data_IF_416228757216
#
_entry.id   IF_416228757216
#
_cell.length_a   1.000
_cell.length_b   1.000
_cell.length_c   1.000
_cell.angle_alpha   90.00
_cell.angle_beta   90.00
_cell.angle_gamma   90.00
#
_symmetry.space_group_name_H-M   'P 1'
#
loop_
_entity.id
_entity.type
_entity.pdbx_description
1 polymer ?
#
# COMPACT_ATOMS: atom_id res chain seq x y z
N UNK A 1 19.42 -2.75 1.84
CA UNK A 1 18.43 -3.29 1.24
C UNK A 1 17.20 -3.35 2.02
N UNK A 2 17.29 -3.70 3.35
CA UNK A 2 15.93 -3.91 4.01
C UNK A 2 15.54 -2.20 4.70
N UNK A 3 16.38 -1.39 4.79
CA UNK A 3 16.32 -0.28 5.25
C UNK A 3 15.92 0.96 4.21
N UNK A 4 16.40 0.80 3.13
CA UNK A 4 16.13 1.48 2.09
C UNK A 4 14.35 1.29 1.42
N UNK A 5 14.24 0.01 1.64
CA UNK A 5 12.87 -0.11 0.82
C UNK A 5 11.64 0.15 2.43
N UNK A 6 12.14 0.01 3.91
CA UNK A 6 11.47 0.47 4.53
C UNK A 6 11.29 2.02 4.51
N UNK A 7 12.51 2.63 4.52
CA UNK A 7 13.05 4.34 4.17
C UNK A 7 11.91 4.75 2.89
N UNK A 8 12.24 4.32 1.81
CA UNK A 8 11.24 4.32 0.31
C UNK A 8 9.21 4.21 0.78
N UNK A 9 9.49 2.84 1.54
CA UNK A 9 7.60 2.80 1.50
C UNK A 9 6.95 3.87 2.55
N UNK A 10 7.75 4.20 4.33
CA UNK A 10 7.57 5.42 4.88
C UNK A 10 7.48 6.62 3.92
N UNK A 11 8.40 6.83 3.38
CA UNK A 11 8.32 8.24 2.44
C UNK A 11 7.03 8.16 1.56
N UNK A 12 6.95 7.45 0.60
CA UNK A 12 5.36 7.22 -0.28
C UNK A 12 4.38 6.91 0.63
N UNK A 13 4.17 6.78 1.70
CA UNK A 13 3.04 6.67 3.18
C UNK A 13 2.80 8.35 3.68
N UNK A 14 4.08 8.97 3.58
CA UNK A 14 3.93 10.22 4.50
C UNK A 14 3.18 11.00 2.99
N UNK A 15 3.89 11.06 1.53
CA UNK A 15 3.41 11.93 0.53
C UNK A 15 1.84 12.14 0.36
N UNK A 16 1.55 10.12 0.59
CA UNK A 16 -0.12 10.20 0.06
C UNK A 16 -0.64 10.52 1.39
N UNK A 17 -0.10 10.69 2.46
CA UNK A 17 -1.11 11.20 3.77
C UNK A 17 -0.91 12.54 3.77
N UNK A 18 -0.05 13.29 3.05
CA UNK A 18 0.40 14.86 3.30
C UNK A 18 -0.84 15.34 2.24
N UNK A 19 -1.03 14.57 0.97
CA UNK A 19 -1.95 14.72 -0.29
C UNK A 19 -3.38 14.37 0.04
N UNK A 20 -3.57 13.73 1.34
CA UNK A 20 -5.39 13.65 1.45
C UNK A 20 -5.30 14.15 2.28
N UNK A 21 -4.52 14.91 3.48
CA UNK A 21 -5.15 15.90 4.19
C UNK A 21 -5.08 17.38 3.94
N UNK A 22 -4.28 17.51 2.55
CA UNK A 22 -4.50 18.98 1.84
C UNK A 22 -6.01 18.76 0.75
N UNK A 23 -6.38 17.98 0.53
CA UNK A 23 -7.11 16.86 -0.14
C UNK A 23 -8.47 17.64 0.80
N UNK A 24 -9.00 17.09 2.04
CA UNK A 24 -9.65 17.69 2.77
C UNK A 24 -9.13 19.18 2.93
N UNK A 25 -8.42 19.74 3.39
CA UNK A 25 -8.36 21.56 3.01
C UNK A 25 -9.07 21.93 2.61
N UNK A 26 -9.01 21.35 1.16
CA UNK A 26 -9.64 22.06 -0.46
C UNK A 26 -11.05 21.95 -0.19
N UNK A 27 -11.57 20.29 0.20
CA UNK A 27 -13.14 19.96 0.22
C UNK A 27 -13.29 21.20 1.46
N UNK A 28 -13.04 21.42 1.96
CA UNK A 28 -13.26 21.98 3.18
C UNK A 28 -13.66 23.67 2.89
N UNK A 29 -12.62 23.84 2.39
CA UNK A 29 -12.54 25.75 1.67
C UNK A 29 -13.71 25.56 0.59
N UNK A 30 -14.03 24.73 -0.55
CA UNK A 30 -14.89 24.48 -1.39
C UNK A 30 -15.99 24.31 -0.71
N UNK A 31 -16.40 23.16 0.00
CA UNK A 31 -17.92 23.57 0.99
C UNK A 31 -18.31 24.87 1.52
N UNK A 32 -17.11 25.71 2.13
CA UNK A 32 -17.46 26.57 2.95
C UNK A 32 -18.08 27.90 1.64
N UNK A 33 -17.38 27.81 0.65
CA UNK A 33 -17.34 28.85 -0.66
C UNK A 33 -19.49 28.20 -1.13
N UNK A 34 -19.19 26.79 -1.00
CA UNK A 34 -20.65 26.70 -1.76
C UNK A 34 -21.75 27.00 -1.08
N UNK A 35 -21.67 26.89 0.25
CA UNK A 35 -22.49 27.05 2.10
C UNK A 35 -22.80 28.77 1.59
N UNK A 36 -21.69 29.46 1.40
CA UNK A 36 -21.78 31.19 1.54
C UNK A 36 -22.66 31.48 -0.05
N UNK A 37 -22.14 30.86 -1.07
CA UNK A 37 -23.09 31.05 -2.09
C UNK A 37 -24.47 31.05 -2.03
N UNK A 38 -24.68 29.58 -1.33
CA UNK A 38 -26.36 29.09 -1.45
C UNK A 38 -27.04 30.09 -0.40
N UNK A 39 -26.20 30.77 0.96
CA UNK A 39 -27.11 31.85 1.58
C UNK A 39 -27.02 32.94 0.94
N UNK A 40 -26.34 33.40 0.19
CA UNK A 40 -26.30 34.71 -0.45
C UNK A 40 -27.69 34.44 -1.62
N UNK A 41 -28.13 33.45 -2.23
CA UNK A 41 -29.23 33.37 -3.07
C UNK A 41 -30.57 33.35 -2.19
N UNK A 42 -30.28 32.29 -0.81
CA UNK A 42 -31.23 32.74 0.22
C UNK A 42 -31.95 33.89 0.27
N UNK A 43 -30.83 35.09 0.61
CA UNK A 43 -30.96 36.27 0.66
C UNK A 43 -31.65 37.27 -0.57
N UNK A 44 -31.25 36.76 -1.46
CA UNK A 44 -32.00 37.29 -2.75
C UNK A 44 -33.40 36.91 -3.14
N UNK A 45 -33.74 35.65 -2.79
CA UNK A 45 -34.77 34.91 -2.73
C UNK A 45 -36.01 35.73 -1.27
N UNK A 46 -35.43 36.35 -0.38
CA UNK A 46 -35.94 36.92 0.44
C UNK A 46 -36.35 38.17 0.47
N UNK A 47 -35.40 38.74 -1.08
CA UNK A 47 -35.43 40.13 -1.47
C UNK A 47 -34.84 40.98 -0.75
N UNK A 48 -33.47 40.53 -0.11
CA UNK A 48 -32.46 41.08 0.54
C UNK A 48 -31.27 41.61 -0.64
N UNK A 49 -30.75 42.72 -0.86
CA UNK A 49 -29.75 43.21 -1.15
C UNK A 49 -28.41 42.20 -1.05
N UNK A 50 -27.81 42.15 -2.25
CA UNK A 50 -26.50 41.52 -1.50
C UNK A 50 -25.88 42.39 -2.92
N UNK A 51 -23.99 41.81 -2.07
CA UNK A 51 -23.22 42.70 -3.29
C UNK A 51 -22.79 42.23 -4.44
N UNK A 52 -23.44 41.05 -5.20
CA UNK A 52 -23.05 39.99 -6.18
C UNK A 52 -23.79 39.69 -6.92
N UNK A 53 -23.63 40.35 -8.39
CA UNK A 53 -24.68 39.63 -9.00
C UNK A 53 -25.51 38.03 -9.20
N UNK A 54 -26.66 37.73 -9.29
CA UNK A 54 -27.18 36.05 -9.52
C UNK A 54 -26.06 35.34 -10.30
N UNK A 55 -26.17 35.48 -11.31
CA UNK A 55 -25.16 35.35 -12.37
C UNK A 55 -23.54 35.07 -12.01
N UNK A 56 -22.72 35.93 -10.61
CA UNK A 56 -21.57 35.50 -10.51
C UNK A 56 -21.99 34.21 -9.09
N UNK A 57 -22.76 34.35 -8.56
CA UNK A 57 -23.23 33.43 -7.31
C UNK A 57 -23.45 31.61 -8.01
N UNK A 58 -24.29 31.96 -9.38
CA UNK A 58 -24.52 31.27 -9.57
C UNK A 58 -23.08 30.16 -10.63
N UNK A 59 -22.40 31.04 -10.75
CA UNK A 59 -20.89 30.60 -11.48
C UNK A 59 -20.13 29.94 -10.04
N UNK A 60 -19.98 30.89 -9.04
CA UNK A 60 -19.29 30.70 -7.90
C UNK A 60 -19.76 28.92 -7.36
N UNK A 61 -21.48 28.78 -7.20
CA UNK A 61 -21.64 27.42 -7.05
C UNK A 61 -21.57 26.34 -7.91
N UNK A 62 -21.74 26.53 -9.42
CA UNK A 62 -20.88 25.48 -10.41
C UNK A 62 -19.84 25.03 -10.15
N UNK A 63 -19.27 25.71 -10.04
CA UNK A 63 -17.23 25.68 -10.06
C UNK A 63 -17.18 25.22 -8.44
N UNK A 64 -18.14 25.48 -7.77
CA UNK A 64 -17.71 24.54 -5.90
C UNK A 64 -18.28 23.71 -6.18
N UNK A 65 -19.43 23.38 -6.54
CA UNK A 65 -20.12 22.01 -6.87
C UNK A 65 -19.10 21.06 -7.75
N UNK A 66 -18.25 21.04 -8.67
CA UNK A 66 -17.65 20.79 -9.50
C UNK A 66 -16.40 20.41 -8.99
N UNK A 67 -15.71 21.36 -8.49
CA UNK A 67 -14.21 21.26 -7.68
C UNK A 67 -14.66 20.25 -6.10
N UNK A 68 -15.82 19.98 -5.68
CA UNK A 68 -16.31 19.08 -4.55
C UNK A 68 -16.43 17.97 -4.62
N UNK A 69 -16.96 17.38 -6.61
CA UNK A 69 -16.81 16.31 -6.90
C UNK A 69 -15.66 15.35 -7.39
N UNK A 70 -14.60 16.59 -8.10
CA UNK A 70 -13.30 16.30 -8.13
C UNK A 70 -12.38 15.94 -6.95
N UNK A 71 -12.51 15.95 -6.03
CA UNK A 71 -11.82 16.57 -4.96
C UNK A 71 -12.42 15.02 -4.00
N UNK A 72 -14.00 14.84 -4.38
CA UNK A 72 -14.06 13.62 -3.75
C UNK A 72 -13.62 12.12 -4.42
N UNK A 73 -13.48 12.49 -5.42
CA UNK A 73 -13.16 10.97 -6.52
C UNK A 73 -11.50 10.82 -5.95
N UNK A 74 -11.01 12.67 -5.90
CA UNK A 74 -9.51 11.93 -5.71
C UNK A 74 -9.52 11.92 -3.93
N UNK A 75 -10.01 11.96 -2.97
CA UNK A 75 -9.92 11.25 -1.69
C UNK A 75 -10.41 9.78 -1.31
N UNK A 76 -11.14 9.21 -2.65
CA UNK A 76 -11.56 7.98 -2.91
C UNK A 76 -10.27 7.62 -3.13
N UNK A 77 -9.42 7.63 -4.24
CA UNK A 77 -8.12 6.95 -4.68
C UNK A 77 -7.07 7.22 -3.82
N UNK A 78 -6.64 8.43 -3.22
CA UNK A 78 -5.95 8.68 -1.83
C UNK A 78 -6.25 7.63 -1.15
N UNK A 79 -7.71 7.54 -0.29
CA UNK A 79 -7.80 6.68 1.12
C UNK A 79 -7.46 5.03 0.18
N UNK A 80 -7.74 4.73 -0.63
CA UNK A 80 -7.19 3.75 -1.16
C UNK A 80 -5.96 3.23 -1.34
N UNK A 81 -5.12 4.04 -2.02
CA UNK A 81 -3.77 4.20 -2.06
C UNK A 81 -3.12 3.95 -0.23
N UNK A 82 -3.45 4.52 0.71
CA UNK A 82 -3.20 4.39 1.78
C UNK A 82 -2.63 3.51 2.60
N UNK A 83 -4.43 2.79 2.07
CA UNK A 83 -4.83 1.36 2.85
C UNK A 83 -3.67 0.59 1.92
N UNK A 84 -3.35 0.33 0.65
CA UNK A 84 -2.27 -0.27 0.01
C UNK A 84 -0.92 -0.35 0.71
N UNK A 85 -0.80 0.88 0.83
CA UNK A 85 0.83 0.94 1.15
C UNK A 85 0.76 1.13 2.90
N UNK A 86 0.27 1.49 3.69
CA UNK A 86 0.03 0.57 4.75
C UNK A 86 0.06 -0.64 5.33
N UNK A 87 -1.03 -1.52 4.15
CA UNK A 87 -0.18 -3.15 4.08
C UNK A 87 0.97 -3.38 4.13
N UNK A 88 1.60 -2.87 2.86
CA UNK A 88 2.55 -3.20 2.40
C UNK A 88 3.96 -3.08 3.12
N UNK A 89 3.67 -2.02 4.30
CA UNK A 89 4.96 -1.62 5.75
C UNK A 89 4.36 -2.57 6.01
N UNK A 90 3.24 -3.03 6.83
CA UNK A 90 3.11 -4.02 7.68
C UNK A 90 3.94 -5.35 7.33
N UNK A 91 3.51 -5.61 5.49
CA UNK A 91 4.01 -6.90 5.21
C UNK A 91 5.82 -7.01 5.18
N UNK A 92 6.40 -5.58 5.00
CA UNK A 92 7.56 -5.63 5.39
C UNK A 92 8.32 -5.40 6.09
N UNK A 93 7.73 -4.91 7.79
CA UNK A 93 8.06 -5.28 9.11
C UNK A 93 7.90 -6.35 9.23
N UNK A 94 6.94 -7.41 9.01
CA UNK A 94 6.99 -8.77 9.20
C UNK A 94 8.32 -9.58 8.60
N UNK A 95 8.51 -9.18 7.19
CA UNK A 95 9.40 -9.87 6.48
C UNK A 95 10.77 -9.61 7.41
N UNK A 96 10.79 -8.72 7.90
CA UNK A 96 12.42 -8.14 8.47
C UNK A 96 12.31 -9.03 9.93
N UNK A 97 11.32 -8.77 10.21
CA UNK A 97 11.59 -10.22 11.53
C UNK A 97 11.67 -11.53 11.63
N UNK A 98 10.72 -12.14 10.47
CA UNK A 98 11.22 -13.33 9.46
C UNK A 98 12.55 -13.62 9.22
N UNK A 99 12.91 -12.76 8.31
CA UNK A 99 14.14 -12.62 7.72
C UNK A 99 15.76 -12.67 8.87
N UNK A 100 15.19 -12.40 10.06
CA UNK A 100 15.98 -11.95 11.19
C UNK A 100 16.22 -13.75 11.53
N UNK A 101 15.03 -14.29 11.85
CA UNK A 101 14.33 -15.44 12.75
C UNK A 101 15.03 -16.27 11.63
N UNK A 102 14.76 -16.44 10.18
CA UNK A 102 15.15 -17.15 8.98
C UNK A 102 16.44 -18.41 8.91
N UNK A 103 17.42 -17.92 9.44
CA UNK A 103 18.92 -18.40 9.72
C UNK A 103 18.16 -19.87 10.63
N UNK A 104 17.69 -18.92 11.66
CA UNK A 104 17.26 -19.80 12.72
C UNK A 104 15.89 -20.61 12.53
N UNK A 105 15.52 -21.08 12.04
CA UNK A 105 14.09 -21.26 11.98
C UNK A 105 14.82 -22.17 10.94
N UNK A 106 15.86 -22.06 9.65
CA UNK A 106 16.03 -23.09 8.50
C UNK A 106 16.76 -24.17 9.17
N UNK A 107 17.88 -23.60 10.37
CA UNK A 107 18.85 -24.66 10.75
C UNK A 107 17.98 -25.64 12.37
N UNK A 108 16.80 -25.08 12.37
CA UNK A 108 16.36 -26.25 13.37
C UNK A 108 15.45 -27.00 12.98
N UNK A 109 14.61 -26.61 11.48
CA UNK A 109 13.60 -27.62 10.81
C UNK A 109 14.03 -28.56 10.62
N UNK A 110 13.24 -29.50 10.08
CA UNK A 110 13.33 -30.97 9.13
C UNK A 110 13.62 -30.41 8.03
N UNK A 111 14.01 -31.95 7.08
CA UNK A 111 14.64 -31.86 5.66
C UNK A 111 13.62 -31.26 4.86
N UNK A 112 12.33 -31.54 4.69
CA UNK A 112 10.79 -31.66 4.26
C UNK A 112 10.97 -29.91 4.38
N UNK A 113 10.80 -29.88 5.93
CA UNK A 113 10.48 -28.30 6.05
C UNK A 113 11.21 -27.74 4.99
N UNK A 114 12.66 -27.61 5.53
CA UNK A 114 13.53 -26.79 4.47
C UNK A 114 13.89 -26.99 3.22
N UNK A 115 13.23 -27.82 2.20
CA UNK A 115 12.75 -27.71 0.86
C UNK A 115 11.87 -27.15 0.81
N UNK A 116 10.83 -27.10 1.51
CA UNK A 116 9.44 -26.11 1.26
C UNK A 116 9.93 -24.61 1.56
N UNK A 117 10.67 -24.18 2.55
CA UNK A 117 11.26 -23.22 2.42
C UNK A 117 11.76 -22.83 1.51
N UNK A 118 13.07 -23.28 0.84
CA UNK A 118 13.99 -23.08 -0.31
C UNK A 118 12.95 -22.73 -1.57
N UNK A 119 11.98 -23.75 -1.96
CA UNK A 119 11.14 -23.42 -2.76
C UNK A 119 10.18 -22.35 -3.14
N UNK A 120 10.08 -21.86 -1.76
CA UNK A 120 9.00 -20.58 -1.85
C UNK A 120 9.76 -19.26 -2.44
N UNK A 121 11.50 -19.45 -2.16
CA UNK A 121 12.25 -17.91 -2.88
C UNK A 121 12.39 -18.21 -3.51
N UNK A 122 13.44 -19.75 -4.11
CA UNK A 122 13.82 -20.05 -4.94
C UNK A 122 13.47 -20.52 -5.66
N UNK A 123 13.56 -19.39 -7.47
CA UNK A 123 12.75 -20.14 -8.78
C UNK A 123 13.41 -21.22 -9.60
N UNK A 124 14.53 -21.17 -9.54
CA UNK A 124 15.77 -21.63 -10.46
C UNK A 124 17.02 -21.79 -9.74
N UNK A 125 17.72 -23.15 -10.15
CA UNK A 125 19.11 -23.18 -9.62
C UNK A 125 19.94 -23.22 -10.84
N UNK A 126 20.73 -22.67 -11.24
CA UNK A 126 21.25 -23.34 -13.16
C UNK A 126 22.49 -23.44 -12.71
N UNK A 127 23.24 -25.21 -12.53
CA UNK A 127 24.56 -25.80 -12.28
C UNK A 127 25.43 -25.14 -13.39
N UNK A 128 26.71 -24.79 -13.75
CA UNK A 128 27.35 -24.77 -14.45
C UNK A 128 29.02 -25.17 -13.26
N UNK A 129 29.79 -25.27 -14.69
CA UNK A 129 31.13 -25.96 -14.18
C UNK A 129 32.06 -24.97 -13.24
N UNK A 130 31.92 -23.79 -13.04
CA UNK A 130 33.16 -23.18 -12.36
C UNK A 130 31.86 -22.52 -11.69
N UNK A 131 30.35 -22.38 -11.48
CA UNK A 131 29.37 -21.44 -10.82
C UNK A 131 28.30 -21.93 -11.11
N UNK A 132 27.36 -21.65 -9.72
CA UNK A 132 26.06 -21.37 -9.11
C UNK A 132 25.74 -20.19 -9.74
N UNK A 133 24.23 -20.42 -10.39
CA UNK A 133 23.45 -19.06 -10.58
C UNK A 133 21.93 -19.51 -10.04
N UNK A 134 21.54 -18.52 -8.90
CA UNK A 134 20.34 -18.88 -8.53
C UNK A 134 19.47 -18.00 -8.60
N UNK A 135 18.24 -18.06 -9.16
CA UNK A 135 17.15 -17.32 -9.42
C UNK A 135 16.37 -16.83 -8.91
N UNK A 136 16.24 -15.84 -8.04
CA UNK A 136 14.86 -15.79 -6.70
C UNK A 136 13.77 -15.09 -7.20
N UNK A 137 12.71 -15.72 -6.64
CA UNK A 137 11.63 -15.40 -7.17
C UNK A 137 10.65 -15.35 -5.56
N UNK A 138 10.54 -14.23 -5.06
CA UNK A 138 9.65 -14.42 -3.92
C UNK A 138 9.06 -13.71 -3.75
N UNK A 139 7.66 -14.05 -3.48
CA UNK A 139 6.42 -13.63 -3.43
C UNK A 139 6.02 -13.80 -1.93
N UNK A 140 5.77 -12.84 -1.50
CA UNK A 140 5.70 -12.24 0.57
C UNK A 140 4.62 -13.36 1.13
N UNK A 141 3.67 -13.43 0.30
CA UNK A 141 2.42 -14.24 1.12
C UNK A 141 2.84 -15.56 1.11
N UNK A 142 2.93 -16.25 -0.15
CA UNK A 142 3.25 -17.42 0.02
C UNK A 142 4.81 -18.24 0.47
N UNK A 143 5.54 -17.06 0.96
CA UNK A 143 6.46 -17.31 1.96
C UNK A 143 6.60 -17.22 3.30
N UNK A 144 5.79 -16.60 4.00
CA UNK A 144 4.90 -16.85 4.88
C UNK A 144 3.93 -17.84 5.36
N UNK A 145 3.23 -17.95 5.06
CA UNK A 145 2.68 -19.24 4.73
C UNK A 145 3.94 -20.23 5.18
N UNK A 146 4.91 -20.58 4.03
CA UNK A 146 5.50 -21.38 4.32
C UNK A 146 6.48 -21.30 5.48
N UNK A 147 6.54 -20.17 6.26
CA UNK A 147 7.47 -20.10 7.14
C UNK A 147 6.41 -20.39 8.78
N UNK A 148 5.00 -19.41 8.82
CA UNK A 148 4.24 -19.59 9.50
C UNK A 148 3.67 -20.79 9.72
N UNK A 149 2.95 -21.22 8.61
CA UNK A 149 2.35 -22.97 8.11
C UNK A 149 2.76 -24.29 9.13
N UNK A 150 4.48 -23.75 9.64
CA UNK A 150 4.91 -25.06 10.35
C UNK A 150 4.84 -25.03 12.11
N UNK A 151 4.85 -23.78 12.03
CA UNK A 151 4.90 -22.87 13.68
C UNK A 151 3.66 -23.44 14.24
N UNK A 152 2.15 -24.33 14.90
CA UNK A 152 0.75 -24.52 14.80
C UNK A 152 0.90 -23.00 16.31
N UNK A 153 1.75 -22.83 17.14
CA UNK A 153 1.83 -21.94 17.98
C UNK A 153 1.75 -20.51 17.93
N UNK A 154 2.10 -20.23 17.12
CA UNK A 154 2.27 -18.94 16.77
C UNK A 154 0.79 -17.89 15.50
N UNK A 155 0.03 -18.61 15.46
CA UNK A 155 -1.07 -18.87 14.36
C UNK A 155 -2.55 -17.43 15.74
N UNK A 156 -2.28 -17.53 16.77
CA UNK A 156 -2.90 -16.67 17.39
C UNK A 156 -2.62 -15.44 17.52
N UNK A 157 -1.63 -14.80 17.02
CA UNK A 157 -1.52 -13.06 17.13
C UNK A 157 -1.95 -12.67 15.98
N UNK A 158 -2.23 -13.43 14.30
CA UNK A 158 -2.71 -12.96 13.40
C UNK A 158 -4.41 -13.29 13.35
N UNK A 159 -4.72 -12.11 13.16
CA UNK A 159 -6.67 -12.17 12.99
C UNK A 159 -6.61 -12.06 12.41
N UNK A 160 -6.73 -13.52 11.15
CA UNK A 160 -7.21 -13.94 10.03
C UNK A 160 -8.22 -13.83 9.10
N UNK A 161 -9.17 -13.12 9.73
CA UNK A 161 -10.42 -12.65 9.74
C UNK A 161 -10.15 -11.37 8.22
N UNK A 162 -9.03 -10.70 7.95
CA UNK A 162 -8.28 -9.59 7.31
C UNK A 162 -8.31 -10.38 5.67
N UNK A 163 -7.81 -11.23 5.98
CA UNK A 163 -7.55 -12.04 4.27
C UNK A 163 -8.55 -13.01 3.78
N UNK A 164 -9.72 -12.83 4.39
CA UNK A 164 -10.69 -13.49 3.81
C UNK A 164 -11.52 -12.71 2.88
N UNK A 165 -11.77 -11.79 2.95
CA UNK A 165 -12.42 -10.83 2.25
C UNK A 165 -11.64 -10.91 0.29
N UNK A 166 -11.97 -11.80 -0.48
CA UNK A 166 -11.90 -11.84 -2.09
C UNK A 166 -12.58 -10.47 -2.51
N UNK A 167 -11.55 -10.08 -3.05
CA UNK A 167 -10.92 -9.12 -3.79
C UNK A 167 -10.61 -9.53 -5.33
N UNK A 168 -11.29 -9.62 -5.99
CA UNK A 168 -10.36 -10.49 -7.38
C UNK A 168 -9.49 -9.41 -7.69
N UNK A 169 -7.95 -9.34 -7.18
CA UNK A 169 -6.89 -8.74 -8.19
C UNK A 169 -6.64 -9.00 -9.34
N UNK A 170 -6.46 -8.20 -10.39
CA UNK A 170 -6.12 -7.92 -11.21
C UNK A 170 -4.62 -8.01 -10.85
N UNK A 171 -3.82 -8.97 -10.23
CA UNK A 171 -2.48 -9.30 -10.02
C UNK A 171 -1.39 -8.33 -10.77
N UNK A 172 -1.15 -6.81 -10.39
CA UNK A 172 0.26 -6.02 -10.24
C UNK A 172 0.98 -6.82 -9.20
N UNK A 173 1.48 -7.84 -8.87
CA UNK A 173 2.37 -7.86 -7.99
C UNK A 173 3.54 -7.31 -8.09
N UNK A 174 4.34 -6.67 -7.06
CA UNK A 174 5.32 -5.92 -6.90
C UNK A 174 6.33 -6.98 -7.01
N UNK A 175 7.04 -7.35 -8.00
CA UNK A 175 7.81 -8.63 -8.08
C UNK A 175 9.09 -7.66 -7.75
N UNK A 176 10.05 -8.54 -7.03
CA UNK A 176 11.20 -7.57 -6.28
C UNK A 176 12.11 -8.58 -7.20
N UNK A 177 12.61 -8.19 -8.20
CA UNK A 177 13.94 -8.74 -9.31
C UNK A 177 14.76 -8.22 -8.83
N UNK A 178 15.36 -9.30 -7.80
CA UNK A 178 16.44 -9.28 -7.31
C UNK A 178 17.62 -10.05 -8.68
N UNK A 179 18.15 -9.03 -9.41
CA UNK A 179 19.27 -9.48 -10.11
C UNK A 179 20.47 -10.39 -9.77
N UNK A 180 20.38 -11.88 -9.63
CA UNK A 180 21.73 -12.89 -9.92
C UNK A 180 22.61 -12.55 -8.97
N UNK A 181 22.94 -13.56 -7.62
CA UNK A 181 23.47 -13.13 -6.68
C UNK A 181 24.75 -14.40 -7.29
N UNK A 182 25.76 -14.37 -7.35
CA UNK A 182 26.72 -15.12 -7.51
C UNK A 182 27.64 -15.01 -6.02
N UNK A 183 27.81 -16.49 -6.30
CA UNK A 183 28.26 -17.25 -5.67
C UNK A 183 29.74 -17.87 -5.65
N UNK A 184 30.94 -17.18 -5.58
CA UNK A 184 32.17 -17.74 -6.02
C UNK A 184 32.41 -18.83 -4.96
N UNK A 185 32.81 -20.01 -5.90
CA UNK A 185 33.23 -21.10 -4.69
C UNK A 185 35.04 -21.09 -5.23
N UNK A 186 35.60 -21.03 -3.62
CA UNK A 186 36.97 -20.47 -3.31
C UNK A 186 37.43 -22.31 -2.97
N UNK A 187 37.93 -22.85 -3.86
CA UNK A 187 38.38 -24.22 -3.87
C UNK A 187 39.48 -24.29 -3.04
#
# INVERSE_FOLDING_TARGET
MLNEIKNYTETSLNQVDTEYEDTLKELKKYSTIKSSAEAMLDKIFLGMEVPFTQEDIADRLKVSKQKIEELNLKKTELNNSRSREKISQEDLLQLSTVINEWSSLFDHTDITTRKVMLSKIVDKVVVHKDKIDIKINLKLEEFFEAVMGTNSEVSSALDTSAYNNSIMYTVGTPTVNIETVEIIMNL
#
